data_IF_826337052718
#
_entry.id   IF_826337052718
#
_cell.length_a   1.000
_cell.length_b   1.000
_cell.length_c   1.000
_cell.angle_alpha   90.00
_cell.angle_beta   90.00
_cell.angle_gamma   90.00
#
_symmetry.space_group_name_H-M   'P 1'
#
loop_
_entity.id
_entity.type
_entity.pdbx_description
1 polymer ?
#
# COMPACT_ATOMS: atom_id res chain seq x y z
N UNK A 1 8.70 -3.60 -9.78
CA UNK A 1 7.45 -2.87 -9.44
C UNK A 1 7.43 -1.80 -8.19
N UNK A 2 6.63 -0.70 -8.17
CA UNK A 2 7.07 0.25 -7.34
C UNK A 2 5.79 0.71 -7.08
N UNK A 3 5.69 1.33 -5.37
CA UNK A 3 4.79 2.38 -4.88
C UNK A 3 5.25 3.83 -4.74
N UNK A 4 4.87 4.64 -5.25
CA UNK A 4 5.63 6.05 -5.59
C UNK A 4 4.39 6.72 -4.16
N UNK A 5 5.36 7.69 -3.35
CA UNK A 5 4.80 8.48 -2.31
C UNK A 5 3.62 8.64 -2.36
N UNK A 6 2.97 9.36 -3.49
CA UNK A 6 1.48 9.97 -3.69
C UNK A 6 0.76 8.72 -3.80
N UNK A 7 1.22 7.15 -3.51
CA UNK A 7 -0.05 6.11 -3.85
C UNK A 7 0.64 4.83 -5.39
N UNK A 8 0.99 6.32 -6.16
CA UNK A 8 0.91 5.84 -7.58
C UNK A 8 2.31 4.30 -7.86
N UNK A 9 0.85 3.60 -8.64
CA UNK A 9 1.56 2.25 -8.43
C UNK A 9 2.73 1.88 -9.61
N UNK A 10 3.64 2.18 -9.86
CA UNK A 10 4.49 1.74 -11.32
C UNK A 10 4.49 0.24 -11.66
N UNK A 11 4.62 0.28 -13.31
CA UNK A 11 5.77 -0.89 -13.78
C UNK A 11 6.15 -0.52 -14.84
N UNK A 12 7.59 -0.63 -14.69
CA UNK A 12 8.54 0.01 -15.77
C UNK A 12 8.69 1.05 -16.07
N UNK A 13 8.09 1.86 -14.64
CA UNK A 13 8.01 3.61 -15.12
C UNK A 13 6.51 3.98 -15.57
N UNK A 14 5.54 3.41 -16.33
CA UNK A 14 4.95 3.73 -16.18
C UNK A 14 3.34 3.42 -15.37
N UNK A 15 2.18 4.35 -15.07
CA UNK A 15 1.84 3.92 -13.53
C UNK A 15 0.63 3.41 -14.39
N UNK A 16 0.43 2.02 -13.27
CA UNK A 16 -0.78 1.56 -13.20
C UNK A 16 -2.26 2.31 -13.07
N UNK A 17 -3.46 2.43 -14.12
CA UNK A 17 -4.41 3.31 -13.81
C UNK A 17 -5.55 2.70 -13.53
N UNK A 18 -5.62 1.73 -13.08
CA UNK A 18 -6.72 0.22 -13.15
C UNK A 18 -6.52 0.16 -11.43
N UNK A 19 -7.57 0.77 -10.91
CA UNK A 19 -7.94 0.38 -9.25
C UNK A 19 -7.99 -1.01 -8.80
N UNK A 20 -8.71 -1.77 -10.38
CA UNK A 20 -8.91 -3.23 -9.89
C UNK A 20 -7.73 -3.71 -9.83
N UNK A 21 -6.76 -3.45 -10.14
CA UNK A 21 -5.49 -4.01 -10.11
C UNK A 21 -4.52 -3.52 -9.42
N UNK A 22 -4.58 -2.28 -8.97
CA UNK A 22 -3.99 -1.79 -7.88
C UNK A 22 -4.45 -3.17 -6.46
N UNK A 23 -5.74 -2.42 -5.93
CA UNK A 23 -6.50 -3.46 -5.19
C UNK A 23 -6.08 -5.13 -5.09
N UNK A 24 -5.99 -5.71 -6.32
CA UNK A 24 -5.76 -6.92 -6.16
C UNK A 24 -3.97 -7.34 -6.21
N UNK A 25 -3.26 -6.46 -6.15
CA UNK A 25 -1.72 -6.45 -6.11
C UNK A 25 -1.73 -5.94 -4.14
N UNK A 26 -2.72 -4.93 -3.76
CA UNK A 26 -2.23 -5.03 -2.89
C UNK A 26 -2.79 -5.68 -1.67
N UNK A 27 -3.40 -6.45 -2.42
CA UNK A 27 -4.20 -7.77 -0.82
C UNK A 27 -3.24 -8.52 -0.89
N UNK A 28 -2.31 -8.48 -1.94
CA UNK A 28 -1.00 -10.05 -1.20
C UNK A 28 0.38 -9.11 -1.10
N UNK A 29 -0.04 -7.82 -0.56
CA UNK A 29 1.50 -7.37 -0.35
C UNK A 29 1.78 -7.66 1.46
N UNK A 30 2.88 -7.77 1.39
CA UNK A 30 3.64 -8.17 2.86
C UNK A 30 4.97 -7.61 3.21
N UNK A 31 5.07 -6.75 4.38
CA UNK A 31 6.27 -6.44 4.93
C UNK A 31 6.97 -7.66 5.83
N UNK A 32 8.36 -7.83 5.47
CA UNK A 32 8.78 -9.35 6.20
C UNK A 32 9.09 -8.45 7.03
N UNK A 33 10.53 -9.18 8.00
CA UNK A 33 11.19 -8.79 9.25
C UNK A 33 12.45 -7.81 8.86
N UNK A 34 12.70 -7.96 7.54
CA UNK A 34 13.81 -7.18 7.29
C UNK A 34 13.21 -5.51 6.52
N UNK A 35 12.19 -5.27 6.66
CA UNK A 35 11.61 -3.92 6.27
C UNK A 35 11.35 -4.09 5.17
N UNK A 36 11.47 -5.26 3.97
CA UNK A 36 11.54 -5.15 2.82
C UNK A 36 9.93 -5.65 2.25
N UNK A 37 9.60 -5.21 1.18
CA UNK A 37 8.03 -5.17 0.91
C UNK A 37 8.06 -5.94 -0.27
N UNK A 38 7.25 -6.99 -0.31
CA UNK A 38 6.98 -7.74 -1.47
C UNK A 38 5.57 -8.25 -1.73
N UNK A 39 5.17 -8.86 -3.11
CA UNK A 39 3.94 -9.20 -3.20
C UNK A 39 3.77 -10.61 -3.64
N UNK A 40 2.99 -11.41 -2.34
CA UNK A 40 3.30 -12.89 -2.09
C UNK A 40 2.06 -13.57 -2.12
N UNK A 41 2.32 -14.43 -3.19
CA UNK A 41 1.11 -15.86 -3.42
C UNK A 41 1.55 -17.00 -2.84
N UNK A 42 0.56 -18.39 -3.02
CA UNK A 42 1.65 -19.53 -2.45
C UNK A 42 2.39 -20.18 -3.32
N UNK A 43 2.53 -19.32 -4.55
CA UNK A 43 3.88 -20.03 -5.62
C UNK A 43 4.94 -19.17 -5.40
N UNK A 44 4.77 -17.93 -5.50
CA UNK A 44 5.67 -16.35 -5.52
C UNK A 44 5.60 -15.56 -4.42
N UNK A 45 6.62 -15.04 -4.59
CA UNK A 45 6.70 -13.78 -4.18
C UNK A 45 8.32 -13.17 -4.86
N UNK A 46 7.70 -11.72 -4.73
CA UNK A 46 8.43 -10.73 -5.67
C UNK A 46 8.55 -9.71 -4.80
N UNK A 47 9.79 -8.94 -4.31
CA UNK A 47 9.96 -7.70 -4.15
C UNK A 47 9.74 -6.33 -5.01
N UNK A 48 9.01 -5.54 -4.30
CA UNK A 48 8.65 -4.39 -4.59
C UNK A 48 9.41 -3.07 -4.20
N UNK A 49 9.53 -1.85 -4.66
CA UNK A 49 10.30 -1.21 -4.08
C UNK A 49 8.94 0.14 -3.40
N UNK A 50 8.93 0.94 -2.15
CA UNK A 50 8.09 1.46 -1.82
C UNK A 50 9.22 2.90 -1.42
N UNK A 51 8.18 3.89 -1.93
CA UNK A 51 9.07 5.35 -1.57
C UNK A 51 9.03 5.51 -0.36
N UNK A 52 8.08 5.25 0.41
CA UNK A 52 7.59 5.49 1.67
C UNK A 52 6.44 5.09 2.15
N UNK A 53 5.58 4.76 2.39
CA UNK A 53 4.71 4.02 2.99
C UNK A 53 3.51 3.18 1.73
N UNK A 54 3.31 2.18 1.67
CA UNK A 54 2.56 1.21 0.84
C UNK A 54 1.19 1.86 0.39
N UNK A 55 0.23 2.15 1.59
CA UNK A 55 -1.02 3.28 1.41
C UNK A 55 -0.88 4.60 1.92
N UNK A 56 -1.45 5.13 1.30
CA UNK A 56 -1.94 6.61 1.78
C UNK A 56 -2.97 7.05 2.45
N UNK A 57 -3.20 7.26 3.43
CA UNK A 57 -4.34 7.78 3.80
C UNK A 57 -5.12 9.11 3.19
N UNK A 58 -6.56 8.95 2.68
CA UNK A 58 -7.01 10.15 2.24
C UNK A 58 -8.02 10.62 2.58
N UNK A 59 -8.96 9.98 4.07
CA UNK A 59 -9.82 10.33 4.22
C UNK A 59 -9.80 9.85 6.23
N UNK A 60 -10.50 10.59 7.11
CA UNK A 60 -10.31 10.18 8.58
C UNK A 60 -11.97 10.74 9.22
N UNK A 61 -12.15 9.59 9.81
CA UNK A 61 -13.70 9.92 10.57
C UNK A 61 -13.17 10.18 12.53
N UNK A 62 -13.74 11.54 12.27
CA UNK A 62 -13.48 11.46 14.10
C UNK A 62 -15.19 11.21 15.19
N UNK A 63 -15.24 10.79 15.31
CA UNK A 63 -15.99 10.31 17.04
C UNK A 63 -15.76 10.65 18.21
N UNK A 64 -17.09 11.16 19.15
CA UNK A 64 -16.36 11.92 20.38
C UNK A 64 -15.51 12.78 20.25
N UNK A 65 -14.91 13.07 21.48
CA UNK A 65 -14.14 14.73 22.05
C UNK A 65 -13.24 14.28 22.71
N UNK A 66 -12.13 14.88 23.14
CA UNK A 66 -10.82 14.71 24.10
C UNK A 66 -10.30 13.57 23.96
N UNK A 67 -9.90 13.08 25.05
CA UNK A 67 -8.67 12.04 25.18
C UNK A 67 -9.18 10.68 24.62
N UNK A 68 -11.04 10.83 24.69
CA UNK A 68 -12.05 9.41 24.34
C UNK A 68 -12.00 9.93 22.96
N UNK A 69 -11.81 10.39 21.55
CA UNK A 69 -12.00 10.28 20.51
C UNK A 69 -11.81 9.08 19.93
N UNK A 70 -12.35 8.81 19.23
CA UNK A 70 -11.72 7.72 18.15
C UNK A 70 -11.60 7.76 16.68
N UNK A 71 -10.71 7.68 15.91
CA UNK A 71 -10.44 7.97 14.23
C UNK A 71 -10.31 6.85 13.67
N UNK A 72 -11.15 6.77 12.91
CA UNK A 72 -11.05 5.74 11.64
C UNK A 72 -11.03 6.01 10.36
#
# INVERSE_FOLDING_TARGET
>A
LKIGRDGTWYYQGSPILRPGLVKLFASVLRLEDDGAYFLVTPVEKVSIEVEGAPFVAVEMWREGSGEAQRLS
#
